data_IF_025122227501
#
_entry.id   IF_025122227501
#
_cell.length_a   1.000
_cell.length_b   1.000
_cell.length_c   1.000
_cell.angle_alpha   90.00
_cell.angle_beta   90.00
_cell.angle_gamma   90.00
#
_symmetry.space_group_name_H-M   'P 1'
#
loop_
_entity.id
_entity.type
_entity.pdbx_description
1 polymer ?
#
# COMPACT_ATOMS: atom_id res chain seq x y z
N UNK A 1 -73.37 22.87 -62.69
CA UNK A 1 -73.83 22.83 -61.72
C UNK A 1 -73.00 21.38 -60.80
N UNK A 2 -72.25 21.38 -60.46
CA UNK A 2 -71.40 19.80 -59.63
C UNK A 2 -72.13 20.69 -58.16
N UNK A 3 -73.00 19.79 -57.87
CA UNK A 3 -73.39 19.72 -56.19
C UNK A 3 -72.22 18.55 -55.58
N UNK A 4 -71.58 19.18 -55.03
CA UNK A 4 -70.35 18.61 -54.22
C UNK A 4 -71.35 18.08 -52.83
N UNK A 5 -72.20 17.01 -52.87
CA UNK A 5 -72.67 16.33 -51.61
C UNK A 5 -71.29 16.51 -50.41
N UNK A 6 -71.22 17.09 -49.73
CA UNK A 6 -70.29 17.11 -48.38
C UNK A 6 -70.83 16.52 -47.97
N UNK A 7 -70.59 15.12 -47.66
CA UNK A 7 -70.90 13.54 -46.76
C UNK A 7 -70.70 14.23 -45.55
N UNK A 8 -71.82 13.76 -44.95
CA UNK A 8 -71.75 14.02 -43.54
C UNK A 8 -70.66 13.59 -42.98
N UNK A 9 -69.21 14.41 -42.41
CA UNK A 9 -68.47 13.73 -41.74
C UNK A 9 -68.84 13.21 -39.82
N UNK A 10 -68.68 12.36 -40.63
CA UNK A 10 -69.07 11.55 -39.17
C UNK A 10 -68.00 11.20 -37.91
N UNK A 11 -68.17 12.93 -37.05
CA UNK A 11 -67.22 12.67 -36.38
C UNK A 11 -66.91 11.76 -35.24
N UNK A 12 -68.25 10.94 -34.83
CA UNK A 12 -68.03 9.90 -34.05
C UNK A 12 -66.54 8.96 -34.69
N UNK A 13 -66.70 8.97 -35.86
CA UNK A 13 -65.74 7.85 -36.12
C UNK A 13 -64.08 8.54 -36.57
N UNK A 14 -64.19 9.99 -36.86
CA UNK A 14 -62.88 10.99 -36.77
C UNK A 14 -62.31 11.02 -35.18
N UNK A 15 -63.49 10.96 -34.17
CA UNK A 15 -62.89 10.73 -32.64
C UNK A 15 -62.56 9.30 -32.65
N UNK A 16 -63.31 8.31 -32.92
CA UNK A 16 -62.49 7.08 -32.67
C UNK A 16 -61.08 7.09 -33.07
N UNK A 17 -60.85 7.21 -34.42
CA UNK A 17 -59.65 7.33 -35.26
C UNK A 17 -58.61 7.87 -34.26
N UNK A 18 -58.92 9.28 -33.69
CA UNK A 18 -58.01 10.03 -33.07
C UNK A 18 -57.42 9.47 -31.06
N UNK A 19 -58.83 8.91 -30.77
CA UNK A 19 -58.85 8.44 -29.53
C UNK A 19 -57.29 7.06 -29.48
N UNK A 20 -57.71 6.46 -30.70
CA UNK A 20 -57.15 5.32 -31.39
C UNK A 20 -55.66 5.37 -31.65
N UNK A 21 -55.47 6.54 -32.00
CA UNK A 21 -53.94 7.00 -32.23
C UNK A 21 -53.45 7.65 -31.13
N UNK A 22 -54.06 8.44 -30.42
CA UNK A 22 -53.22 9.00 -29.22
C UNK A 22 -53.19 7.25 -28.13
N UNK A 23 -54.49 6.49 -27.89
CA UNK A 23 -53.72 5.34 -27.21
C UNK A 23 -52.16 4.58 -27.59
N UNK A 24 -52.22 4.79 -28.86
CA UNK A 24 -50.66 3.85 -29.82
C UNK A 24 -49.95 4.55 -29.41
N UNK A 25 -49.70 6.14 -29.64
CA UNK A 25 -48.79 7.00 -29.13
C UNK A 25 -48.36 6.87 -27.39
N UNK A 26 -49.17 7.10 -26.87
CA UNK A 26 -49.14 6.64 -25.34
C UNK A 26 -48.34 5.38 -25.02
N UNK A 27 -48.71 4.76 -25.48
CA UNK A 27 -48.40 3.35 -25.22
C UNK A 27 -46.66 3.22 -25.96
N UNK A 28 -47.04 3.82 -27.18
CA UNK A 28 -45.11 3.85 -27.55
C UNK A 28 -43.99 4.72 -27.21
N UNK A 29 -44.76 6.19 -26.25
CA UNK A 29 -43.93 6.81 -25.24
C UNK A 29 -43.93 6.13 -24.06
N UNK A 30 -44.65 5.14 -23.23
CA UNK A 30 -44.51 4.47 -22.26
C UNK A 30 -43.27 3.77 -22.58
N UNK A 31 -43.48 2.84 -23.71
CA UNK A 31 -41.94 1.66 -23.57
C UNK A 31 -41.19 2.09 -24.15
N UNK A 32 -41.32 3.22 -25.12
CA UNK A 32 -39.96 4.24 -25.12
C UNK A 32 -39.17 4.62 -23.89
N UNK A 33 -40.32 5.63 -23.09
CA UNK A 33 -39.56 5.85 -21.32
C UNK A 33 -39.11 4.76 -21.14
N UNK A 34 -39.66 3.25 -20.62
CA UNK A 34 -39.62 2.35 -19.75
C UNK A 34 -38.09 1.83 -20.15
N UNK A 35 -37.31 2.13 -21.29
CA UNK A 35 -36.77 1.48 -22.27
C UNK A 35 -35.46 2.47 -21.80
N UNK A 36 -35.61 4.28 -22.05
CA UNK A 36 -34.70 5.11 -21.30
C UNK A 36 -34.56 4.85 -20.25
N UNK A 37 -35.39 4.41 -19.36
CA UNK A 37 -35.54 4.48 -17.47
C UNK A 37 -34.28 3.51 -17.35
N UNK A 38 -34.13 1.89 -18.36
CA UNK A 38 -33.82 1.24 -17.69
C UNK A 38 -32.16 1.26 -18.56
N UNK A 39 -32.02 2.14 -19.59
CA UNK A 39 -30.82 2.17 -20.01
C UNK A 39 -30.04 3.46 -19.00
N UNK A 40 -30.66 4.03 -18.47
CA UNK A 40 -30.25 5.41 -17.43
C UNK A 40 -30.12 4.62 -16.41
N UNK A 41 -31.15 3.51 -15.80
CA UNK A 41 -29.88 3.02 -14.54
C UNK A 41 -28.84 2.25 -14.56
N UNK A 42 -28.95 1.29 -15.70
CA UNK A 42 -27.66 0.70 -15.93
C UNK A 42 -26.11 1.37 -16.30
N UNK A 43 -26.76 2.70 -16.59
CA UNK A 43 -25.90 3.83 -16.43
C UNK A 43 -25.20 4.30 -15.13
N UNK A 44 -26.01 4.38 -14.65
CA UNK A 44 -26.01 5.03 -12.88
C UNK A 44 -25.43 4.21 -12.50
N UNK A 45 -25.86 3.16 -12.18
CA UNK A 45 -24.94 1.51 -11.97
C UNK A 45 -23.83 1.47 -12.31
N UNK A 46 -23.31 1.36 -13.44
CA UNK A 46 -21.71 1.36 -13.79
C UNK A 46 -21.23 2.27 -13.27
N UNK A 47 -21.54 4.21 -13.47
CA UNK A 47 -21.08 5.24 -13.04
C UNK A 47 -20.65 4.98 -11.26
N UNK A 48 -22.01 4.31 -10.47
CA UNK A 48 -21.70 4.41 -9.28
C UNK A 48 -20.26 3.54 -8.78
N UNK A 49 -20.12 2.03 -9.87
CA UNK A 49 -19.23 1.21 -9.79
C UNK A 49 -17.97 1.72 -9.85
N UNK A 50 -18.01 2.57 -10.94
CA UNK A 50 -16.59 2.92 -11.55
C UNK A 50 -16.29 3.61 -10.30
N UNK A 51 -16.90 4.69 -9.59
CA UNK A 51 -16.82 5.37 -8.44
C UNK A 51 -16.06 4.93 -7.31
N UNK A 52 -17.05 3.49 -6.74
CA UNK A 52 -16.41 2.48 -6.04
C UNK A 52 -14.98 1.95 -5.93
N UNK A 53 -14.99 1.39 -7.38
CA UNK A 53 -13.71 1.31 -7.25
C UNK A 53 -12.55 2.10 -7.61
N UNK A 54 -12.55 3.22 -8.24
CA UNK A 54 -11.56 4.85 -8.01
C UNK A 54 -11.61 4.57 -6.40
N UNK A 55 -12.27 5.03 -5.84
CA UNK A 55 -11.96 5.29 -4.56
C UNK A 55 -11.12 4.21 -3.60
N UNK A 56 -11.52 2.85 -3.84
CA UNK A 56 -10.64 1.94 -3.61
C UNK A 56 -9.42 1.78 -3.65
N UNK A 57 -9.06 2.03 -5.20
CA UNK A 57 -8.15 2.39 -5.50
C UNK A 57 -7.06 3.58 -4.86
N UNK A 58 -7.91 4.77 -5.09
CA UNK A 58 -7.03 5.98 -3.85
C UNK A 58 -6.78 5.15 -2.74
N UNK A 59 -7.71 4.60 -2.27
CA UNK A 59 -7.38 4.07 -0.49
C UNK A 59 -6.44 3.47 -0.54
N UNK A 60 -6.27 2.30 -1.44
CA UNK A 60 -5.40 1.45 -1.49
C UNK A 60 -3.87 2.37 -1.59
N UNK A 61 -3.54 3.17 -2.76
CA UNK A 61 -2.46 3.66 -2.74
C UNK A 61 -2.30 4.56 -1.35
N UNK A 62 -3.47 5.59 -0.88
CA UNK A 62 -2.83 6.15 0.21
C UNK A 62 -2.55 5.10 1.54
N UNK A 63 -2.65 4.02 1.48
CA UNK A 63 -2.42 3.05 3.06
C UNK A 63 -1.14 2.76 2.38
N UNK A 64 -0.77 2.05 1.42
CA UNK A 64 0.50 2.00 0.39
C UNK A 64 1.58 2.86 0.74
N UNK A 65 1.70 3.46 0.45
CA UNK A 65 2.59 5.11 0.14
C UNK A 65 3.00 5.61 1.86
N UNK A 66 1.46 5.68 2.68
CA UNK A 66 1.95 5.50 4.27
C UNK A 66 2.83 4.56 4.95
N UNK A 67 3.05 3.33 4.19
CA UNK A 67 3.92 2.21 4.81
C UNK A 67 5.21 2.50 4.22
N UNK A 68 5.03 2.80 2.48
CA UNK A 68 6.20 3.13 1.92
C UNK A 68 7.06 4.63 3.00
N UNK A 69 6.55 5.33 2.81
CA UNK A 69 7.39 6.86 3.54
C UNK A 69 7.87 6.28 4.95
N UNK A 70 7.02 5.34 5.40
CA UNK A 70 7.87 4.91 7.34
C UNK A 70 8.81 3.89 7.12
N UNK A 71 9.35 4.20 5.86
CA UNK A 71 10.21 2.73 5.46
C UNK A 71 11.42 3.89 4.99
N UNK A 72 12.60 4.59 5.16
CA UNK A 72 13.41 4.98 4.49
C UNK A 72 14.66 4.02 5.06
N UNK A 73 15.17 4.00 4.08
CA UNK A 73 16.39 3.01 4.25
C UNK A 73 17.66 4.01 4.17
N UNK A 74 17.46 5.47 3.70
CA UNK A 74 18.48 6.46 4.27
C UNK A 74 18.70 6.46 6.09
N UNK A 75 17.45 6.53 6.84
CA UNK A 75 17.71 6.65 7.88
C UNK A 75 18.35 5.19 8.35
N UNK A 76 18.51 4.15 7.78
CA UNK A 76 19.40 2.98 8.37
C UNK A 76 20.94 3.36 8.34
N UNK A 77 21.29 4.27 6.53
CA UNK A 77 22.62 4.43 6.55
C UNK A 77 22.68 5.49 7.40
N UNK A 78 22.32 6.54 7.59
CA UNK A 78 22.30 7.75 8.52
C UNK A 78 22.41 7.98 9.85
N UNK A 79 21.76 7.10 10.43
CA UNK A 79 21.39 6.89 12.06
C UNK A 79 22.91 5.73 12.19
N UNK A 80 22.97 4.58 11.66
CA UNK A 80 23.91 3.66 11.98
C UNK A 80 25.38 4.04 11.51
N UNK A 81 25.58 5.51 10.78
CA UNK A 81 26.65 5.94 10.69
C UNK A 81 27.28 6.69 11.65
N UNK A 82 26.17 7.48 12.57
CA UNK A 82 26.32 8.48 13.44
C UNK A 82 26.58 7.50 14.57
N UNK A 83 26.18 6.71 15.02
CA UNK A 83 25.71 5.95 16.12
C UNK A 83 27.03 4.70 15.77
N UNK A 84 28.03 4.48 14.95
CA UNK A 84 29.55 4.04 14.98
C UNK A 84 30.57 4.97 15.06
N UNK A 85 30.62 6.40 14.43
CA UNK A 85 30.87 7.47 14.46
C UNK A 85 30.87 8.33 15.92
N UNK A 86 30.13 7.82 16.68
CA UNK A 86 29.95 8.44 18.14
C UNK A 86 29.66 10.23 17.81
N UNK A 87 29.03 10.18 16.71
CA UNK A 87 28.07 11.57 16.47
C UNK A 87 27.00 11.40 16.69
N UNK A 88 26.42 10.56 17.56
CA UNK A 88 24.67 10.28 17.63
C UNK A 88 24.11 11.36 19.13
N UNK A 89 23.22 12.65 18.64
CA UNK A 89 22.91 13.34 19.21
C UNK A 89 21.53 12.96 20.40
N UNK A 90 21.13 13.83 21.04
CA UNK A 90 20.22 13.14 21.66
C UNK A 90 18.79 13.79 20.42
N UNK A 91 18.64 14.41 20.07
CA UNK A 91 17.75 14.22 18.36
C UNK A 91 17.62 12.69 17.92
N UNK A 92 18.93 12.51 17.62
CA UNK A 92 19.07 11.09 16.85
C UNK A 92 17.99 10.39 17.71
N UNK A 93 18.46 10.27 18.96
CA UNK A 93 17.36 9.07 19.66
C UNK A 93 15.99 9.21 19.78
N UNK A 94 15.84 10.59 19.74
CA UNK A 94 14.27 10.91 19.93
C UNK A 94 13.08 10.28 18.65
N UNK A 95 14.35 10.78 17.53
CA UNK A 95 13.62 10.00 16.14
C UNK A 95 13.89 8.77 15.78
N UNK A 96 15.10 8.33 16.33
CA UNK A 96 14.83 6.83 16.02
C UNK A 96 13.78 5.84 17.02
N UNK A 97 13.43 6.48 18.48
CA UNK A 97 12.28 6.20 19.52
C UNK A 97 10.94 6.29 18.43
N UNK A 98 10.76 7.40 17.92
CA UNK A 98 9.71 7.66 16.77
C UNK A 98 9.53 6.42 15.46
N UNK A 99 11.11 6.23 15.07
CA UNK A 99 10.77 5.17 14.07
C UNK A 99 10.55 3.81 14.56
N UNK A 100 10.41 3.49 15.37
CA UNK A 100 10.47 2.57 16.37
C UNK A 100 9.56 1.94 16.96
N UNK A 101 8.20 3.22 17.20
CA UNK A 101 6.93 3.19 17.37
C UNK A 101 6.49 3.28 16.12
N UNK A 102 6.40 3.95 15.03
CA UNK A 102 6.04 4.42 13.79
C UNK A 102 5.96 2.88 13.02
N UNK A 103 6.93 1.60 13.12
CA UNK A 103 7.15 0.53 12.99
C UNK A 103 6.25 -0.35 12.96
N UNK A 104 5.51 -0.42 14.60
CA UNK A 104 4.30 -0.81 15.47
C UNK A 104 2.83 -0.52 14.20
N UNK A 105 2.89 0.96 13.63
CA UNK A 105 1.51 1.28 13.59
C UNK A 105 1.60 0.88 11.82
N UNK A 106 2.99 0.81 11.27
CA UNK A 106 3.03 0.14 9.91
C UNK A 106 2.58 -1.37 9.61
N UNK A 107 2.88 -1.61 10.83
CA UNK A 107 2.58 -3.54 10.62
C UNK A 107 1.24 -3.83 10.87
N UNK A 108 0.65 -2.55 11.48
CA UNK A 108 -0.92 -2.75 11.42
C UNK A 108 -2.18 -2.17 10.39
N UNK A 109 -1.28 -1.26 9.80
CA UNK A 109 -1.32 -0.43 8.54
C UNK A 109 -1.20 -1.40 7.62
N UNK A 110 -0.26 -2.47 7.12
CA UNK A 110 0.09 -3.63 6.38
C UNK A 110 -0.98 -4.97 6.82
N UNK A 111 -1.09 -4.94 7.87
CA UNK A 111 -1.94 -6.14 8.09
C UNK A 111 -3.75 -5.72 7.83
N UNK A 112 -3.93 -4.73 7.94
CA UNK A 112 -5.15 -3.97 7.60
C UNK A 112 -5.35 -4.24 5.66
N UNK A 113 -4.36 -3.28 5.03
CA UNK A 113 -4.23 -3.69 3.77
C UNK A 113 -4.16 -5.22 3.25
N UNK A 114 -3.59 -6.36 3.68
CA UNK A 114 -3.66 -8.04 3.32
C UNK A 114 -4.98 -7.81 3.43
N UNK A 115 -6.03 -7.96 4.76
CA UNK A 115 -7.22 -8.42 4.91
C UNK A 115 -8.03 -7.93 3.66
N UNK A 116 -8.11 -6.10 3.42
CA UNK A 116 -8.57 -5.50 2.18
C UNK A 116 -8.67 -5.65 1.08
N UNK A 117 -7.26 -6.43 0.50
CA UNK A 117 -6.39 -6.80 -0.37
C UNK A 117 -6.33 -8.20 -0.85
N UNK A 118 -6.84 -8.96 0.34
CA UNK A 118 -7.09 -10.73 0.15
C UNK A 118 -7.82 -10.96 -1.54
N UNK A 119 -8.91 -10.71 -1.75
CA UNK A 119 -9.48 -10.85 -3.11
C UNK A 119 -8.97 -10.22 -4.17
N UNK A 120 -8.00 -9.41 -3.76
CA UNK A 120 -7.12 -8.64 -5.38
C UNK A 120 -5.90 -9.64 -5.62
N UNK A 121 -6.37 -10.51 -6.52
CA UNK A 121 -4.46 -11.58 -6.86
C UNK A 121 -3.85 -10.27 -7.57
N UNK A 122 -3.99 -9.56 -7.96
CA UNK A 122 -2.94 -8.79 -8.76
C UNK A 122 -2.09 -7.93 -7.34
N UNK A 123 -3.24 -7.54 -6.68
CA UNK A 123 -2.25 -6.75 -5.34
C UNK A 123 -1.26 -7.40 -4.39
N UNK A 124 -1.62 -8.89 -4.51
CA UNK A 124 -0.62 -10.26 -3.84
C UNK A 124 0.55 -9.79 -3.49
N UNK A 125 1.47 -9.93 -4.87
CA UNK A 125 2.82 -9.69 -4.87
C UNK A 125 3.45 -8.37 -4.47
N UNK A 126 2.71 -7.21 -4.63
CA UNK A 126 3.17 -5.98 -4.42
C UNK A 126 2.80 -5.90 -2.63
N UNK A 127 1.66 -6.34 -2.30
CA UNK A 127 1.74 -6.22 -0.65
C UNK A 127 2.58 -7.31 -0.21
N UNK A 128 2.73 -8.09 -0.53
CA UNK A 128 4.17 -9.43 -0.46
C UNK A 128 5.89 -8.20 -0.04
N UNK A 129 5.96 -7.76 -0.99
CA UNK A 129 6.79 -7.21 -1.40
C UNK A 129 6.84 -5.98 -0.41
N UNK A 130 5.97 -4.83 -0.08
CA UNK A 130 5.80 -3.87 0.30
C UNK A 130 6.25 -4.44 1.81
N UNK A 131 5.39 -5.58 2.24
CA UNK A 131 5.71 -6.34 3.97
C UNK A 131 7.13 -6.71 3.98
N UNK A 132 8.01 -7.08 2.71
CA UNK A 132 9.34 -7.52 3.06
C UNK A 132 10.52 -6.21 3.45
N UNK A 133 10.00 -5.13 2.47
CA UNK A 133 10.44 -4.10 2.65
C UNK A 133 10.41 -3.64 4.63
N UNK A 134 9.08 -3.52 4.78
CA UNK A 134 8.96 -2.70 6.08
C UNK A 134 9.26 -3.71 7.23
N UNK A 135 9.78 -5.10 7.12
CA UNK A 135 10.19 -6.35 8.29
C UNK A 135 11.15 -5.80 8.47
N UNK A 136 12.27 -5.84 6.92
CA UNK A 136 13.21 -5.62 7.59
C UNK A 136 13.80 -4.32 8.09
N UNK A 137 12.95 -3.09 7.45
CA UNK A 137 13.31 -1.72 8.56
C UNK A 137 12.86 -1.80 9.73
N UNK A 138 11.60 -2.28 9.99
CA UNK A 138 11.58 -2.68 11.30
C UNK A 138 12.47 -3.71 12.44
N UNK A 139 13.03 -4.41 11.81
CA UNK A 139 14.24 -5.27 12.42
C UNK A 139 15.19 -4.19 12.41
N UNK A 140 15.47 -3.47 12.21
CA UNK A 140 16.87 -2.28 12.19
C UNK A 140 16.07 -1.49 12.86
N UNK A 141 14.83 -0.85 12.78
CA UNK A 141 14.56 0.32 13.65
C UNK A 141 14.33 -0.42 15.11
N UNK A 142 13.57 -1.41 15.61
CA UNK A 142 13.86 -1.75 16.31
C UNK A 142 15.16 -1.73 17.62
N UNK A 143 15.77 -3.02 16.83
CA UNK A 143 17.63 -3.05 17.28
C UNK A 143 17.82 -1.70 17.27
N UNK A 144 17.77 -0.90 16.71
CA UNK A 144 18.60 0.27 17.26
C UNK A 144 18.44 1.30 17.99
N UNK A 145 16.94 0.91 18.21
CA UNK A 145 16.16 1.38 19.36
C UNK A 145 16.76 0.74 20.86
N UNK A 146 17.06 -0.42 21.25
CA UNK A 146 17.31 -1.11 21.87
C UNK A 146 19.01 -1.04 22.19
N UNK A 147 19.93 -1.09 21.13
CA UNK A 147 21.16 -0.45 20.97
C UNK A 147 21.01 1.08 22.12
N UNK A 148 20.64 1.87 21.72
CA UNK A 148 20.69 3.08 22.15
C UNK A 148 20.32 3.23 23.87
N UNK A 149 19.44 2.75 23.98
CA UNK A 149 18.76 2.31 25.18
C UNK A 149 19.75 2.13 26.01
N UNK A 150 20.44 0.92 25.74
CA UNK A 150 21.52 0.34 26.29
C UNK A 150 22.85 0.75 26.39
N UNK A 151 23.08 2.26 25.28
CA UNK A 151 24.20 2.64 24.97
C UNK A 151 25.19 3.03 26.28
N UNK A 152 25.09 3.73 26.76
CA UNK A 152 25.37 4.43 27.73
C UNK A 152 26.22 2.93 29.49
N UNK A 153 25.09 2.20 29.27
CA UNK A 153 24.91 1.24 30.27
C UNK A 153 25.50 -0.32 29.38
N UNK A 154 25.74 -0.12 28.43
CA UNK A 154 26.30 -1.72 28.06
C UNK A 154 26.94 -2.59 28.92
N UNK A 155 27.96 -2.01 29.84
CA UNK A 155 28.22 -3.17 31.16
C UNK A 155 27.36 -3.70 32.13
N UNK A 156 26.47 -3.16 31.99
CA UNK A 156 25.34 -3.42 33.26
C UNK A 156 24.63 -4.84 32.81
N UNK A 157 24.88 -5.86 33.73
CA UNK A 157 23.80 -7.06 33.53
C UNK A 157 23.00 -7.33 32.88
N UNK A 158 21.77 -6.32 33.42
CA UNK A 158 20.61 -6.48 32.92
C UNK A 158 20.42 -5.56 31.38
N UNK A 159 21.28 -5.01 30.49
CA UNK A 159 21.13 -4.56 29.66
C UNK A 159 21.38 -5.62 28.35
N UNK A 160 22.74 -6.87 28.82
CA UNK A 160 23.12 -7.49 28.14
C UNK A 160 22.39 -8.95 27.18
N UNK A 161 21.32 -9.48 27.79
CA UNK A 161 20.60 -9.81 26.90
C UNK A 161 19.62 -9.07 25.98
N UNK A 162 19.49 -7.66 26.39
CA UNK A 162 18.70 -7.13 25.55
C UNK A 162 19.81 -6.71 23.74
N UNK A 163 20.65 -6.76 24.30
CA UNK A 163 21.90 -6.07 23.38
C UNK A 163 22.26 -7.37 22.29
N UNK A 164 22.42 -8.56 23.15
CA UNK A 164 22.28 -9.89 22.53
C UNK A 164 20.91 -10.40 21.35
N UNK A 165 19.98 -10.25 22.11
CA UNK A 165 18.80 -10.04 21.03
C UNK A 165 18.97 -9.23 19.94
N UNK A 166 19.26 -7.85 19.96
CA UNK A 166 19.51 -6.71 18.85
C UNK A 166 20.44 -7.05 18.33
N UNK A 167 21.77 -7.79 18.64
CA UNK A 167 22.76 -8.34 17.56
C UNK A 167 22.28 -9.49 17.07
N UNK A 168 22.18 -10.35 17.23
CA UNK A 168 21.30 -11.90 16.70
C UNK A 168 19.72 -11.06 15.54
N UNK A 169 19.14 -10.45 16.19
CA UNK A 169 17.83 -9.92 14.77
C UNK A 169 18.59 -8.77 13.74
N UNK A 170 19.40 -8.21 13.87
CA UNK A 170 20.37 -7.84 13.16
C UNK A 170 21.18 -8.44 11.83
N UNK A 171 22.03 -9.68 12.71
CA UNK A 171 22.65 -10.53 12.10
C UNK A 171 22.16 -11.42 11.23
N UNK A 172 20.74 -11.72 11.50
CA UNK A 172 19.95 -13.09 10.82
C UNK A 172 19.20 -12.02 9.84
N UNK A 173 18.92 -10.85 9.87
CA UNK A 173 19.01 -9.84 8.73
C UNK A 173 20.11 -9.76 7.40
N UNK A 174 21.25 -9.55 8.02
CA UNK A 174 22.22 -9.62 7.32
C UNK A 174 22.29 -10.86 6.56
N UNK A 175 22.31 -11.68 7.43
CA UNK A 175 22.64 -13.15 6.56
C UNK A 175 21.43 -13.60 5.15
N UNK A 176 20.24 -12.86 5.59
CA UNK A 176 19.31 -13.05 4.67
C UNK A 176 19.55 -12.43 3.23
N UNK A 177 20.08 -11.51 3.64
CA UNK A 177 20.65 -10.26 2.42
C UNK A 177 21.82 -10.95 1.41
N UNK A 178 23.03 -11.35 2.35
CA UNK A 178 23.88 -11.84 2.20
C UNK A 178 24.67 -13.19 2.97
N UNK A 179 24.26 -13.93 2.22
CA UNK A 179 24.73 -15.45 2.93
C UNK A 179 26.30 -15.72 3.13
N UNK A 180 26.78 -14.92 2.31
CA UNK A 180 28.12 -15.22 2.43
C UNK A 180 29.06 -14.76 3.62
N UNK A 181 28.28 -13.81 4.43
CA UNK A 181 28.64 -12.99 5.27
C UNK A 181 28.16 -14.17 6.84
N UNK A 182 27.45 -15.31 6.53
CA UNK A 182 27.16 -16.21 7.44
C UNK A 182 28.77 -16.42 8.64
N UNK A 183 29.42 -17.02 8.21
CA UNK A 183 30.77 -17.20 8.36
C UNK A 183 31.60 -16.19 9.54
N UNK A 184 31.34 -14.81 8.83
CA UNK A 184 31.97 -13.23 9.01
C UNK A 184 31.12 -13.12 10.46
N UNK A 185 29.96 -12.77 10.36
CA UNK A 185 28.98 -12.88 11.77
C UNK A 185 29.39 -13.76 12.68
N UNK A 186 29.22 -14.73 12.19
CA UNK A 186 29.51 -15.77 13.32
C UNK A 186 30.71 -15.55 14.30
N UNK A 187 32.10 -15.59 13.41
CA UNK A 187 32.95 -14.80 13.87
C UNK A 187 32.84 -13.19 14.83
N UNK A 188 31.96 -12.64 14.31
CA UNK A 188 31.92 -11.18 15.43
C UNK A 188 31.63 -11.98 16.81
N UNK A 189 30.14 -12.63 16.40
CA UNK A 189 29.43 -12.95 17.77
C UNK A 189 30.33 -13.54 18.70
N UNK A 190 31.09 -14.71 17.80
CA UNK A 190 32.08 -15.88 18.93
C UNK A 190 33.40 -14.77 18.82
N UNK A 191 33.71 -13.54 18.65
CA UNK A 191 34.99 -12.99 19.30
C UNK A 191 34.77 -12.89 20.58
N UNK A 192 35.91 -12.88 21.19
CA UNK A 192 36.34 -12.11 22.67
C UNK A 192 36.33 -10.88 22.71
N UNK A 193 35.85 -9.90 22.03
CA UNK A 193 35.68 -8.83 22.05
C UNK A 193 34.65 -8.43 23.31
N UNK A 194 33.90 -7.13 23.50
CA UNK A 194 32.81 -6.74 24.28
C UNK A 194 31.90 -6.70 23.46
N UNK A 195 30.51 -6.58 23.79
CA UNK A 195 29.01 -6.41 23.26
C UNK A 195 28.86 -5.37 22.80
N UNK A 196 29.84 -4.34 22.95
CA UNK A 196 29.92 -3.08 22.24
C UNK A 196 30.41 -2.85 20.97
N UNK A 197 31.65 -3.65 20.75
CA UNK A 197 32.48 -3.82 19.69
C UNK A 197 31.83 -4.72 18.43
N UNK A 198 30.97 -5.78 19.51
CA UNK A 198 30.35 -6.50 18.65
C UNK A 198 29.06 -5.89 18.07
N UNK A 199 28.48 -4.78 18.53
CA UNK A 199 27.29 -4.50 18.19
C UNK A 199 27.39 -3.34 16.91
N UNK A 200 28.47 -2.41 17.05
CA UNK A 200 29.11 -1.82 16.29
C UNK A 200 29.89 -2.32 14.45
N UNK A 201 30.54 -3.51 14.87
CA UNK A 201 30.36 -4.44 14.05
C UNK A 201 29.37 -4.94 12.91
N UNK A 202 28.47 -5.36 13.87
CA UNK A 202 27.34 -5.53 13.49
C UNK A 202 25.92 -4.58 12.10
N UNK A 203 26.13 -3.65 12.96
CA UNK A 203 25.92 -2.13 12.28
C UNK A 203 26.42 -1.83 11.50
N UNK A 204 27.91 -1.95 11.36
CA UNK A 204 28.71 -1.42 9.79
C UNK A 204 28.25 -2.76 8.91
N UNK A 205 27.85 -4.10 9.17
CA UNK A 205 27.65 -4.71 8.23
C UNK A 205 26.38 -4.74 7.54
N UNK A 206 25.04 -4.21 8.77
CA UNK A 206 23.71 -4.04 8.27
C UNK A 206 23.77 -2.70 6.87
N UNK A 207 24.67 -1.67 7.73
CA UNK A 207 24.68 -0.54 6.80
C UNK A 207 24.92 -0.69 5.53
N UNK A 208 26.15 -1.58 5.18
CA UNK A 208 26.63 -1.70 3.81
C UNK A 208 26.02 -3.58 3.25
N UNK A 209 25.51 -4.62 3.87
CA UNK A 209 24.99 -5.28 3.27
C UNK A 209 23.44 -5.27 3.14
N UNK A 210 22.57 -4.21 4.15
CA UNK A 210 21.25 -4.17 3.63
C UNK A 210 21.05 -3.05 3.42
N UNK A 211 21.46 -1.70 3.74
CA UNK A 211 21.05 -0.57 3.24
C UNK A 211 20.98 -0.39 1.81
N UNK A 212 21.75 -1.24 1.08
CA UNK A 212 21.69 -0.64 -0.30
C UNK A 212 20.90 -1.73 -1.44
N UNK A 213 20.75 -2.82 -1.20
CA UNK A 213 19.81 -4.14 -1.27
C UNK A 213 18.51 -3.74 -0.79
N UNK A 214 18.28 -2.61 0.14
CA UNK A 214 17.17 -2.31 0.15
C UNK A 214 16.35 -1.41 -0.13
N UNK A 215 17.36 -0.49 -0.69
CA UNK A 215 17.34 0.75 -1.39
C UNK A 215 16.53 0.21 -3.23
N UNK A 216 17.40 -0.82 -3.43
CA UNK A 216 17.39 -1.74 -4.95
C UNK A 216 15.49 -2.05 -4.83
N UNK A 217 15.46 -2.88 -4.00
CA UNK A 217 14.18 -3.31 -3.66
C UNK A 217 12.78 -2.61 -3.54
N UNK A 218 13.33 -1.28 -3.04
CA UNK A 218 12.22 -0.13 -3.14
C UNK A 218 11.99 1.11 -4.56
N UNK A 219 13.02 1.05 -5.39
CA UNK A 219 13.10 1.25 -7.00
C UNK A 219 11.91 0.22 -7.28
N UNK A 220 12.54 -1.24 -7.37
CA UNK A 220 11.35 -2.03 -8.22
C UNK A 220 10.07 -2.11 -7.40
N UNK A 221 10.05 -1.65 -6.17
CA UNK A 221 8.19 -1.54 -5.80
C UNK A 221 7.86 -0.37 -6.45
N UNK A 222 8.61 0.78 -6.30
CA UNK A 222 8.12 2.06 -6.81
C UNK A 222 7.40 1.43 -8.54
N UNK A 223 8.30 1.10 -9.27
CA UNK A 223 7.57 0.51 -10.43
C UNK A 223 6.58 -0.17 -10.55
N UNK A 224 6.61 -1.37 -9.77
CA UNK A 224 5.59 -1.91 -9.62
C UNK A 224 4.35 -1.52 -9.30
N UNK A 225 4.05 -0.66 -8.34
CA UNK A 225 3.00 0.17 -7.67
C UNK A 225 3.14 0.96 -9.23
N UNK A 226 3.38 1.52 -10.04
CA UNK A 226 3.20 2.37 -10.84
C UNK A 226 2.59 1.56 -11.99
N UNK A 227 3.14 0.27 -12.22
CA UNK A 227 2.68 -0.21 -13.23
C UNK A 227 1.25 -1.14 -12.91
N UNK A 228 0.94 -0.92 -11.65
CA UNK A 228 -0.49 -1.64 -10.74
C UNK A 228 -1.49 -0.73 -10.97
N UNK A 229 -1.08 0.33 -10.72
CA UNK A 229 -1.98 1.70 -10.51
C UNK A 229 -2.47 1.75 -12.14
N UNK A 230 -1.68 1.76 -13.02
CA UNK A 230 -1.59 1.79 -14.60
C UNK A 230 -3.02 1.17 -15.16
N UNK A 231 -2.59 0.02 -14.70
CA UNK A 231 -3.47 -1.31 -15.02
C UNK A 231 -4.98 -1.00 -14.51
N UNK A 232 -4.75 -0.89 -13.37
CA UNK A 232 -6.00 -0.74 -12.74
C UNK A 232 -7.19 0.72 -12.87
N UNK A 233 -6.62 1.34 -13.39
CA UNK A 233 -6.80 2.57 -13.71
C UNK A 233 -7.50 2.71 -14.97
N UNK A 234 -7.01 1.76 -15.98
CA UNK A 234 -7.31 1.12 -17.40
C UNK A 234 -8.79 0.29 -17.27
N UNK A 235 -8.06 -0.67 -16.39
CA UNK A 235 -9.84 -1.37 -16.31
C UNK A 235 -11.14 -0.71 -15.63
N UNK A 236 -10.85 -0.16 -14.57
CA UNK A 236 -11.43 0.95 -13.91
C UNK A 236 -12.50 2.01 -14.97
N UNK A 237 -11.21 2.45 -15.87
CA UNK A 237 -11.93 3.02 -16.89
C UNK A 237 -12.94 2.22 -18.15
N UNK A 238 -12.55 1.27 -18.15
CA UNK A 238 -13.42 0.54 -19.12
C UNK A 238 -14.69 0.26 -18.63
N UNK A 239 -14.85 0.57 -17.38
CA UNK A 239 -16.16 -0.06 -17.01
C UNK A 239 -17.63 0.48 -17.30
N UNK A 240 -17.37 1.71 -17.68
CA UNK A 240 -17.99 2.63 -19.05
C UNK A 240 -17.75 2.53 -20.57
#
# INVERSE_FOLDING_TARGET
MIDLDLHIIDWNAISAIATTLAFIIAFWSIRISNTQDKKNREFQLKLMQKESEQRNLDEFIKKVIEIYNGTNPLDILNYSSKFINNQFSEQDKDAIEQNANDDQINCIRLNVLIILMDKVESAKPLIKKLGDVRETYGVWARNINLINMSFEDFDKPEHKDFIIKAINGMSNVCVQYNPKYESYIKSIINSRKNLKEQCLNILECFETEVSMPLQQIRKDFEKQLYEYVKTEQIRINAII
#
